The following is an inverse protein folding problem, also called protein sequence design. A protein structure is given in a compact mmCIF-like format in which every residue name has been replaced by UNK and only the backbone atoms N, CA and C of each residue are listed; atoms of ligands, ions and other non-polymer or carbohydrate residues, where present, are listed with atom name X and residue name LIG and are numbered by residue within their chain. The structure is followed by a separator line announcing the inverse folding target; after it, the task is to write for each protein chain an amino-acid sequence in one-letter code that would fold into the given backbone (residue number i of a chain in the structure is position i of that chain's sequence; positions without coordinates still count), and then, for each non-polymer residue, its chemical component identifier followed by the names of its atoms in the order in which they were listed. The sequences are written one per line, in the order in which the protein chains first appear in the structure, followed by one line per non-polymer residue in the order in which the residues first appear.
data_IF_852985307139
#
_entry.id   IF_852985307139
#
_cell.length_a   1.000
_cell.length_b   1.000
_cell.length_c   1.000
_cell.angle_alpha   90.00
_cell.angle_beta   90.00
_cell.angle_gamma   90.00
#
_symmetry.space_group_name_H-M   'P 1'
#
loop_
_entity.id
_entity.type
_entity.pdbx_description
1 polymer ?
#
# COMPACT_ATOMS: atom_id res chain seq x y z
N UNK A 1 -7.13 -8.16 -15.25
CA UNK A 1 -8.38 -7.64 -14.09
C UNK A 1 -8.25 -5.58 -13.88
N UNK A 2 -7.52 -4.93 -13.66
CA UNK A 2 -7.96 -3.87 -13.64
C UNK A 2 -7.93 -2.99 -15.27
N UNK A 3 -7.51 -3.33 -16.19
CA UNK A 3 -7.93 -2.57 -17.29
C UNK A 3 -7.26 -1.61 -17.66
N UNK A 4 -7.51 -0.39 -18.83
CA UNK A 4 -6.69 0.34 -19.42
C UNK A 4 -6.26 1.14 -17.99
N UNK A 5 -5.15 1.94 -18.38
CA UNK A 5 -4.51 2.90 -17.42
C UNK A 5 -5.13 3.93 -17.47
N UNK A 6 -5.51 4.66 -16.51
CA UNK A 6 -6.23 5.85 -16.57
C UNK A 6 -6.19 7.40 -15.50
N UNK A 7 -5.14 6.57 -14.74
CA UNK A 7 -4.25 7.29 -13.27
C UNK A 7 -3.70 8.64 -14.10
N UNK A 8 -2.92 8.84 -13.28
CA UNK A 8 -1.94 10.41 -13.33
C UNK A 8 -0.24 9.79 -14.23
N UNK A 9 -0.25 8.81 -15.13
CA UNK A 9 0.58 8.48 -15.44
C UNK A 9 1.98 8.78 -14.34
N UNK A 10 3.35 8.52 -15.47
CA UNK A 10 4.66 8.65 -15.25
C UNK A 10 5.06 9.78 -14.78
N UNK A 11 5.68 10.22 -13.44
CA UNK A 11 5.95 11.23 -12.95
C UNK A 11 7.17 10.80 -12.43
N UNK A 12 8.26 10.91 -13.18
CA UNK A 12 10.08 10.33 -12.50
C UNK A 12 10.50 11.42 -11.76
N UNK A 13 10.07 12.38 -11.11
CA UNK A 13 10.59 13.74 -10.72
C UNK A 13 9.96 13.61 -9.37
N UNK A 14 8.67 13.29 -8.87
CA UNK A 14 7.67 12.99 -8.14
C UNK A 14 8.30 11.45 -7.61
N UNK A 15 8.41 10.37 -7.92
CA UNK A 15 8.76 9.38 -7.17
C UNK A 15 10.57 9.29 -6.70
N UNK A 16 11.66 10.40 -7.60
CA UNK A 16 12.66 10.97 -7.10
C UNK A 16 12.38 11.80 -5.88
N UNK A 17 11.89 12.99 -5.50
CA UNK A 17 11.41 13.08 -4.44
C UNK A 17 11.28 12.26 -3.15
N UNK A 18 10.33 10.81 -3.34
CA UNK A 18 10.38 10.44 -2.35
C UNK A 18 11.41 9.47 -2.04
N UNK A 19 11.95 8.83 -2.77
CA UNK A 19 12.72 7.53 -3.03
C UNK A 19 14.11 8.73 -2.10
N UNK A 20 14.45 9.98 -2.40
CA UNK A 20 15.79 10.59 -2.17
C UNK A 20 14.97 10.80 -0.50
N UNK A 21 13.80 11.23 -0.39
CA UNK A 21 13.93 11.56 1.13
C UNK A 21 13.38 10.09 1.75
N UNK A 22 13.34 8.62 1.60
CA UNK A 22 13.44 7.25 2.10
C UNK A 22 14.97 7.16 2.12
N UNK A 23 15.68 7.32 0.92
CA UNK A 23 16.94 6.99 1.20
C UNK A 23 16.79 5.37 0.63
N UNK A 24 16.14 5.39 0.04
CA UNK A 24 15.81 3.98 -0.90
C UNK A 24 14.96 3.75 -2.20
N UNK A 25 14.94 3.24 -2.98
CA UNK A 25 13.98 3.44 -4.11
C UNK A 25 12.68 2.12 -3.83
N UNK A 26 11.89 2.28 -4.24
CA UNK A 26 10.43 1.10 -4.23
C UNK A 26 10.27 0.88 -5.63
N UNK A 27 9.66 -0.67 -4.80
CA UNK A 27 9.40 -1.51 -6.04
C UNK A 27 9.10 -1.16 -7.14
N UNK A 28 9.83 -1.89 -8.53
CA UNK A 28 9.16 -1.26 -9.72
C UNK A 28 7.77 -1.68 -10.19
N UNK A 29 7.33 -2.91 -9.21
CA UNK A 29 5.49 -2.84 -9.43
C UNK A 29 4.96 -2.35 -9.10
N UNK A 30 4.75 -2.15 -7.80
CA UNK A 30 4.26 -0.72 -6.72
C UNK A 30 3.96 0.43 -7.80
N UNK A 31 5.59 0.79 -8.15
CA UNK A 31 5.08 2.40 -9.00
C UNK A 31 4.32 2.15 -10.16
N UNK A 32 4.76 1.04 -11.20
CA UNK A 32 4.18 1.10 -11.90
C UNK A 32 2.51 0.33 -11.86
N UNK A 33 1.95 0.20 -10.81
CA UNK A 33 0.16 -0.24 -10.31
C UNK A 33 -0.31 1.87 -9.91
N UNK A 34 0.81 2.28 -9.38
CA UNK A 34 0.21 3.59 -9.22
C UNK A 34 0.34 4.68 -10.34
N UNK A 35 1.35 4.67 -10.77
CA UNK A 35 1.68 5.37 -12.40
C UNK A 35 0.18 5.19 -13.01
N UNK A 36 -0.05 3.77 -13.33
CA UNK A 36 -1.46 3.55 -13.96
C UNK A 36 -3.05 3.73 -13.47
N UNK A 37 -3.12 3.82 -12.28
CA UNK A 37 -4.40 3.84 -11.82
C UNK A 37 -4.50 5.17 -10.47
N UNK A 38 -3.40 5.08 -9.86
CA UNK A 38 -3.47 6.10 -8.69
C UNK A 38 -3.28 7.51 -9.17
N UNK A 39 -4.32 8.65 -8.05
CA UNK A 39 -4.25 7.95 -6.95
C UNK A 39 -6.32 7.69 -6.92
N UNK A 40 -6.49 6.53 -6.60
CA UNK A 40 -7.85 5.93 -6.33
C UNK A 40 -8.05 5.34 -5.23
N UNK A 41 -9.58 4.88 -4.80
CA UNK A 41 -10.19 4.09 -4.22
C UNK A 41 -10.83 2.77 -4.81
N UNK A 42 -10.06 1.80 -4.61
CA UNK A 42 -10.44 0.53 -5.61
C UNK A 42 -11.50 -0.46 -4.50
N UNK A 43 -13.07 -0.88 -5.29
CA UNK A 43 -13.73 -1.29 -4.78
C UNK A 43 -14.55 -0.39 -3.55
N UNK A 44 -14.32 0.70 -3.18
CA UNK A 44 -14.98 1.00 -1.83
C UNK A 44 -14.01 0.99 -0.60
N UNK A 45 -13.05 0.44 -0.21
CA UNK A 45 -12.44 -0.32 0.47
C UNK A 45 -10.56 0.41 0.21
N UNK A 46 -9.90 -0.18 -0.56
CA UNK A 46 -8.53 -0.61 -0.76
C UNK A 46 -7.70 1.14 -1.23
N UNK A 47 -7.33 2.07 -0.43
CA UNK A 47 -6.59 3.47 -0.62
C UNK A 47 -5.10 3.17 -1.45
N UNK A 48 -5.35 3.70 -2.63
CA UNK A 48 -3.94 4.45 -3.31
C UNK A 48 -3.52 5.76 -3.26
N UNK A 49 -2.55 6.20 -3.06
CA UNK A 49 -2.47 7.57 -2.98
C UNK A 49 -1.42 7.65 -4.46
N UNK A 50 -0.81 8.81 -4.52
CA UNK A 50 -0.06 9.08 -5.89
C UNK A 50 1.02 10.00 -5.87
N UNK A 51 2.48 10.59 -6.12
CA UNK A 51 3.06 11.12 -5.82
C UNK A 51 2.90 12.74 -6.45
N UNK A 52 2.28 12.15 -7.60
CA UNK A 52 2.42 13.72 -8.20
C UNK A 52 1.32 14.74 -7.81
N UNK A 53 0.79 14.33 -6.95
CA UNK A 53 -0.43 14.92 -6.51
C UNK A 53 -0.60 16.06 -5.25
N UNK A 54 -0.80 16.89 -5.13
CA UNK A 54 -1.09 17.73 -3.97
C UNK A 54 -1.86 17.19 -3.01
N UNK A 55 -3.15 16.65 -2.67
CA UNK A 55 -3.99 16.49 -1.99
C UNK A 55 -3.95 15.02 -1.32
N UNK A 56 -3.68 14.30 -2.74
CA UNK A 56 -3.69 13.04 -1.56
C UNK A 56 -2.25 12.13 -2.40
N UNK A 57 -1.40 13.10 -1.67
CA UNK A 57 0.24 12.97 -2.25
C UNK A 57 0.87 12.11 -1.16
N UNK A 58 1.45 10.65 -2.00
CA UNK A 58 1.98 9.48 -1.19
C UNK A 58 3.10 9.72 -0.51
N UNK A 59 4.01 10.56 -0.76
CA UNK A 59 5.70 11.06 0.23
C UNK A 59 4.80 11.79 1.22
N UNK A 60 3.68 12.78 1.57
CA UNK A 60 3.34 13.12 2.61
C UNK A 60 2.59 11.90 3.57
N UNK A 61 1.25 11.50 2.88
CA UNK A 61 1.07 10.20 3.55
C UNK A 61 2.01 9.25 4.13
N UNK A 62 2.73 8.82 3.67
CA UNK A 62 3.90 7.72 3.85
C UNK A 62 4.37 8.57 5.04
N UNK A 63 5.00 9.96 5.14
CA UNK A 63 5.82 10.11 6.52
C UNK A 63 5.11 11.00 7.53
N UNK A 64 3.76 11.05 7.09
CA UNK A 64 2.58 11.12 8.66
C UNK A 64 2.73 9.90 9.16
N UNK A 65 2.54 8.83 8.05
CA UNK A 65 2.04 7.62 8.78
C UNK A 65 3.06 7.19 9.55
N UNK A 66 4.89 6.92 9.01
CA UNK A 66 5.28 6.75 9.98
C UNK A 66 5.74 7.46 10.88
N UNK A 67 5.92 8.81 10.80
CA UNK A 67 6.09 9.67 12.37
C UNK A 67 4.61 8.61 13.67
N UNK A 68 3.04 8.80 13.09
CA UNK A 68 2.16 8.14 13.95
C UNK A 68 2.72 6.69 14.67
N UNK A 69 2.95 5.95 13.46
CA UNK A 69 3.58 4.54 14.03
C UNK A 69 5.13 4.03 14.69
N UNK A 70 5.48 5.49 14.76
CA UNK A 70 7.00 5.35 15.38
C UNK A 70 6.64 5.87 16.67
N UNK A 71 5.62 6.59 16.81
CA UNK A 71 4.89 6.81 18.64
C UNK A 71 4.79 6.08 19.03
N UNK A 72 4.15 4.57 18.75
CA UNK A 72 3.62 3.37 19.42
C UNK A 72 4.50 2.52 19.81
N UNK A 73 4.42 2.73 21.75
CA UNK A 73 5.35 1.78 22.23
C UNK A 73 4.79 0.41 21.71
N UNK A 74 6.04 -0.17 20.93
CA UNK A 74 6.06 -1.46 20.82
C UNK A 74 6.53 -2.54 21.74
N UNK A 75 5.29 -3.54 22.34
CA UNK A 75 6.28 -4.55 23.06
C UNK A 75 7.13 -5.58 22.45
N UNK A 76 7.22 -6.59 23.07
CA UNK A 76 8.03 -7.75 22.74
C UNK A 76 6.93 -9.11 22.26
N UNK A 77 5.84 -8.51 22.37
CA UNK A 77 4.80 -10.14 22.05
C UNK A 77 3.37 -9.03 21.27
N UNK A 78 4.21 -9.14 19.79
CA UNK A 78 3.44 -8.58 18.95
C UNK A 78 2.85 -9.80 18.30
N UNK A 79 1.56 -10.05 17.92
CA UNK A 79 1.56 -10.80 16.60
C UNK A 79 1.78 -11.19 15.50
N UNK A 80 2.31 -11.77 14.87
CA UNK A 80 3.33 -11.47 13.66
C UNK A 80 4.28 -10.64 13.29
N UNK A 81 5.40 -10.77 14.65
CA UNK A 81 6.08 -9.34 14.76
C UNK A 81 6.84 -9.59 13.48
N UNK A 82 6.89 -8.50 12.95
CA UNK A 82 7.83 -8.03 12.05
C UNK A 82 9.52 -7.91 12.07
N UNK A 83 9.77 -7.99 13.38
CA UNK A 83 11.34 -7.96 13.47
C UNK A 83 11.89 -9.16 13.35
N UNK A 84 11.84 -10.10 13.57
CA UNK A 84 12.61 -11.46 13.10
C UNK A 84 12.98 -11.68 12.37
N UNK A 85 11.41 -11.66 10.76
CA UNK A 85 11.60 -11.83 9.71
C UNK A 85 12.70 -10.30 8.57
N UNK A 86 12.20 -9.32 9.62
CA UNK A 86 13.57 -8.32 8.95
C UNK A 86 15.30 -8.37 9.59
N UNK A 87 14.86 -9.18 10.31
CA UNK A 87 16.66 -9.10 11.09
C UNK A 87 16.67 -7.86 11.75
N UNK A 88 15.63 -6.96 12.42
CA UNK A 88 15.59 -5.96 13.16
C UNK A 88 15.26 -6.63 14.88
N UNK A 89 16.01 -5.43 15.94
CA UNK A 89 15.82 -5.57 17.03
C UNK A 89 14.77 -4.21 17.62
N UNK A 90 14.30 -3.48 16.91
CA UNK A 90 13.51 -2.62 17.62
C UNK A 90 12.88 -2.53 15.71
N UNK A 91 11.23 -1.94 16.57
CA UNK A 91 10.48 -1.65 15.62
C UNK A 91 11.17 -0.46 14.55
N UNK A 92 10.82 -0.29 13.37
CA UNK A 92 11.63 0.99 12.42
C UNK A 92 10.64 1.30 10.87
N UNK A 93 10.18 2.38 11.41
CA UNK A 93 9.62 3.07 10.07
C UNK A 93 10.18 3.83 9.27
N UNK A 94 9.72 4.22 7.80
CA UNK A 94 10.25 4.54 7.14
C UNK A 94 11.87 4.78 6.46
N UNK A 95 12.76 3.64 7.33
CA UNK A 95 13.75 3.34 7.26
C UNK A 95 14.29 2.47 6.13
N UNK A 96 15.41 2.35 5.25
CA UNK A 96 15.81 0.85 5.12
C UNK A 96 15.79 -0.42 5.20
N UNK A 97 15.50 -0.25 6.23
CA UNK A 97 15.65 -1.89 7.28
C UNK A 97 14.16 -1.68 7.81
N UNK A 98 13.42 -1.00 7.72
CA UNK A 98 11.86 -0.70 8.36
C UNK A 98 10.78 -0.87 7.48
N UNK A 99 9.29 -1.27 7.94
CA UNK A 99 8.14 -0.91 7.48
C UNK A 99 8.12 0.12 7.06
N UNK A 100 7.91 0.24 5.27
CA UNK A 100 6.99 1.80 4.73
C UNK A 100 5.71 1.53 4.62
N UNK A 101 4.66 2.04 4.40
CA UNK A 101 3.57 2.10 4.64
C UNK A 101 3.18 2.80 3.11
N UNK A 102 2.36 1.94 2.50
CA UNK A 102 2.24 2.15 0.79
C UNK A 102 0.75 2.13 0.44
N UNK A 103 -0.31 1.52 1.27
CA UNK A 103 -1.79 1.49 1.16
C UNK A 103 -2.21 1.32 2.42
N UNK A 104 -3.72 1.54 2.67
CA UNK A 104 -4.69 1.36 3.59
C UNK A 104 -6.02 1.13 3.10
N UNK A 105 -6.88 0.67 3.84
CA UNK A 105 -8.05 0.05 3.87
C UNK A 105 -8.98 1.11 4.55
N UNK A 106 -10.31 1.14 4.47
CA UNK A 106 -11.86 1.57 5.43
C UNK A 106 -11.77 0.80 6.35
N UNK A 107 -11.04 -1.17 6.53
CA UNK A 107 -11.45 -1.68 7.62
C UNK A 107 -10.22 -1.24 8.27
N UNK A 108 -9.29 -0.39 8.45
CA UNK A 108 -7.95 0.11 9.11
C UNK A 108 -6.76 -0.63 9.10
N UNK A 109 -6.42 -1.59 7.83
CA UNK A 109 -5.72 -2.19 7.67
C UNK A 109 -4.64 -1.04 7.02
N UNK A 110 -3.19 -1.57 7.26
CA UNK A 110 -2.38 -0.67 6.93
C UNK A 110 -1.20 -1.92 5.79
N UNK A 111 -0.89 -1.56 5.07
CA UNK A 111 0.05 -2.51 3.71
C UNK A 111 1.38 -1.24 4.23
N UNK A 112 2.29 -2.19 4.29
CA UNK A 112 3.35 -1.86 4.00
C UNK A 112 4.29 -2.77 3.75
N UNK A 113 5.69 -1.66 2.76
CA UNK A 113 6.53 -2.78 2.00
C UNK A 113 7.48 -2.50 3.40
N UNK A 114 8.67 -3.69 3.44
CA UNK A 114 9.92 -3.30 3.67
C UNK A 114 10.85 -4.87 3.13
N UNK A 115 12.12 -4.20 3.13
CA UNK A 115 12.91 -5.52 3.23
C UNK A 115 14.13 -5.77 4.66
N UNK A 116 14.54 -6.98 4.83
CA UNK A 116 15.37 -7.24 5.75
C UNK A 116 16.44 -6.46 5.77
N UNK A 117 17.09 -6.27 6.92
CA UNK A 117 18.75 -5.88 7.20
C UNK A 117 19.27 -6.65 5.83
N UNK A 118 19.74 -7.74 5.21
CA UNK A 118 19.86 -7.78 4.44
C UNK A 118 19.86 -7.93 2.99
N UNK A 119 19.03 -7.07 2.43
CA UNK A 119 18.43 -6.27 1.89
C UNK A 119 17.80 -6.96 0.43
N UNK A 120 18.06 -8.59 0.72
CA UNK A 120 18.14 -8.89 -0.61
C UNK A 120 16.61 -9.37 -1.39
N UNK A 121 15.37 -9.47 -1.00
CA UNK A 121 13.97 -9.06 -1.25
C UNK A 121 13.05 -8.20 -0.64
N UNK A 122 12.05 -7.56 -1.44
CA UNK A 122 11.15 -6.96 -0.91
C UNK A 122 9.79 -7.92 -0.28
N UNK A 123 9.35 -7.56 0.68
CA UNK A 123 8.49 -7.93 1.19
C UNK A 123 6.98 -7.51 1.89
N UNK A 124 5.50 -8.02 1.46
CA UNK A 124 4.60 -7.03 2.28
C UNK A 124 4.71 -7.63 3.94
N UNK A 125 4.11 -6.37 4.44
CA UNK A 125 3.84 -6.73 5.79
C UNK A 125 1.96 -6.07 5.63
N UNK A 126 0.93 -6.80 6.25
CA UNK A 126 0.09 -5.88 6.65
C UNK A 126 -0.58 -6.24 8.10
N UNK A 127 -0.38 -4.94 8.60
CA UNK A 127 -1.30 -4.57 9.92
C UNK A 127 -2.30 -4.87 9.61
N UNK A 128 -3.16 -5.71 10.96
CA UNK A 128 -5.08 -5.37 10.65
C UNK A 128 -5.54 -4.62 11.40
N UNK A 129 -4.98 -3.10 12.00
CA UNK A 129 -5.66 -2.39 12.43
C UNK A 129 -5.91 -2.53 14.30
N UNK A 130 -5.93 -3.85 14.60
CA UNK A 130 -5.76 -4.43 15.83
C UNK A 130 -4.36 -4.71 16.62
N UNK A 131 -3.62 -4.72 15.95
CA UNK A 131 -1.73 -4.74 16.35
C UNK A 131 -1.41 -6.02 15.97
N UNK A 132 -2.00 -7.20 15.38
CA UNK A 132 -1.47 -8.19 14.27
C UNK A 132 -1.07 -7.85 13.04
N UNK A 133 0.40 -8.14 12.54
CA UNK A 133 0.72 -8.21 11.15
C UNK A 133 0.53 -9.63 10.88
N UNK A 134 0.69 -9.25 9.43
CA UNK A 134 0.95 -10.45 8.29
C UNK A 134 1.47 -10.89 7.56
N UNK A 135 2.71 -11.16 7.07
CA UNK A 135 4.11 -11.55 6.41
C UNK A 135 3.21 -12.21 4.61
N UNK A 136 4.02 -11.48 3.77
CA UNK A 136 3.15 -12.15 2.07
C UNK A 136 4.80 -11.98 0.94
N UNK A 137 5.32 -13.06 1.35
CA UNK A 137 6.65 -13.09 0.34
C UNK A 137 6.16 -12.74 -1.10
N UNK A 138 5.83 -11.84 -1.59
CA UNK A 138 4.97 -11.72 -3.04
C UNK A 138 5.44 -10.31 -2.91
N UNK A 139 5.67 -9.43 -4.65
CA UNK A 139 5.47 -8.67 -4.71
C UNK A 139 3.83 -8.12 -4.70
N UNK A 140 4.06 -6.36 -4.74
CA UNK A 140 2.81 -5.67 -4.30
C UNK A 140 1.69 -6.15 -5.25
N UNK A 141 2.05 -6.27 -6.65
CA UNK A 141 0.94 -6.57 -7.73
C UNK A 141 0.30 -7.79 -7.69
N UNK A 142 1.17 -8.88 -7.11
CA UNK A 142 0.63 -10.26 -6.87
C UNK A 142 -0.77 -10.22 -5.66
N UNK A 143 -0.05 -9.75 -4.54
CA UNK A 143 -0.74 -8.98 -3.18
C UNK A 143 -2.03 -8.65 -3.62
N UNK A 144 -2.11 -7.41 -4.46
CA UNK A 144 -3.35 -6.78 -5.00
C UNK A 144 -4.13 -7.84 -5.80
N UNK A 145 -3.69 -8.63 -6.75
CA UNK A 145 -4.43 -9.34 -7.45
C UNK A 145 -5.35 -10.21 -6.48
N UNK A 146 -4.22 -11.08 -5.61
CA UNK A 146 -5.22 -11.67 -4.54
C UNK A 146 -5.91 -10.86 -3.69
N UNK A 147 -6.01 -10.01 -2.91
CA UNK A 147 -6.45 -9.04 -2.43
C UNK A 147 -7.87 -8.74 -3.15
N UNK A 148 -7.65 -8.67 -4.53
CA UNK A 148 -8.73 -7.92 -5.46
C UNK A 148 -9.64 -9.49 -5.44
N UNK A 149 -9.40 -10.40 -5.65
CA UNK A 149 -9.90 -12.19 -6.48
C UNK A 149 -10.73 -12.16 -4.73
N UNK A 150 -10.11 -11.89 -3.74
CA UNK A 150 -10.87 -11.90 -2.21
C UNK A 150 -10.04 -13.37 -1.52
N UNK A 151 -8.87 -13.38 -1.93
CA UNK A 151 -7.95 -14.30 -1.34
C UNK A 151 -7.66 -13.03 0.43
N UNK A 152 -7.63 -14.11 1.46
CA UNK A 152 -7.10 -13.43 2.59
C UNK A 152 -5.76 -12.93 2.95
N UNK A 153 -5.48 -11.73 2.42
CA UNK A 153 -4.71 -10.63 2.13
C UNK A 153 -4.18 -9.48 3.35
N UNK A 154 -5.25 -9.92 4.30
CA UNK A 154 -5.04 -8.92 5.70
C UNK A 154 -5.15 -10.13 6.87
N UNK A 155 -4.72 -11.19 6.91
CA UNK A 155 -4.97 -11.99 7.97
C UNK A 155 -5.82 -13.18 7.39
N UNK A 156 -6.38 -14.25 8.45
CA UNK A 156 -7.37 -15.47 8.49
C UNK A 156 -8.92 -14.89 8.59
N UNK A 157 -9.52 -14.95 7.60
CA UNK A 157 -10.79 -14.43 7.50
C UNK A 157 -10.65 -12.86 6.85
N UNK A 158 -9.92 -12.39 6.45
CA UNK A 158 -10.06 -10.83 5.86
C UNK A 158 -10.29 -11.05 4.25
N UNK A 159 -10.67 -12.16 3.94
CA UNK A 159 -11.03 -11.57 2.47
C UNK A 159 -12.53 -10.59 2.23
N UNK A 160 -11.78 -9.58 1.38
CA UNK A 160 -12.99 -8.98 1.02
C UNK A 160 -13.87 -8.95 -0.61
N UNK A 161 -14.67 -9.98 -0.92
CA UNK A 161 -14.40 -10.29 -2.49
C UNK A 161 -15.61 -9.20 -3.14
N UNK A 162 -15.79 -8.47 -3.85
CA UNK A 162 -16.60 -7.45 -4.76
C UNK A 162 -16.96 -8.09 -6.09
N UNK A 163 -18.20 -8.95 -6.32
CA UNK A 163 -18.48 -9.49 -7.67
C UNK A 163 -18.55 -8.11 -8.31
N UNK A 164 -18.05 -9.10 -9.63
CA UNK A 164 -18.05 -7.93 -11.35
C UNK A 164 -16.65 -7.51 -11.09
N UNK A 165 -16.70 -6.45 -11.92
CA UNK A 165 -15.43 -5.54 -12.57
C UNK A 165 -14.89 -4.99 -10.84
N UNK A 166 -13.22 -5.02 -11.46
CA UNK A 166 -13.22 -3.41 -10.15
C UNK A 166 -13.38 -2.05 -10.67
N UNK A 167 -14.42 -1.70 -8.99
CA UNK A 167 -14.56 -0.22 -9.10
C UNK A 167 -13.50 0.50 -9.12
N UNK A 168 -13.51 1.56 -9.35
CA UNK A 168 -12.07 2.35 -9.21
C UNK A 168 -13.25 3.62 -9.03
N UNK A 169 -12.37 4.71 -8.11
CA UNK A 169 -13.29 6.01 -7.96
C UNK A 169 -12.16 6.85 -7.62
N UNK A 170 -11.83 8.06 -8.25
CA UNK A 170 -10.55 8.84 -8.46
C UNK A 170 -11.00 9.78 -7.31
N UNK A 171 -9.49 9.95 -6.83
CA UNK A 171 -9.96 10.81 -5.47
C UNK A 171 -9.76 12.29 -5.74
N UNK A 172 -10.77 12.92 -5.60
CA UNK A 172 -11.00 14.13 -5.71
C UNK A 172 -9.92 15.28 -5.08
N UNK A 173 -9.48 16.13 -6.29
CA UNK A 173 -8.67 17.16 -5.87
C UNK A 173 -8.86 18.51 -5.26
N UNK A 174 -9.69 18.70 -5.21
CA UNK A 174 -10.60 19.91 -4.65
C UNK A 174 -12.16 19.65 -3.93
N UNK A 175 -12.46 20.74 -3.11
CA UNK A 175 -13.54 20.48 -2.47
C UNK A 175 -14.90 20.97 -3.25
N UNK A 176 -15.81 19.72 -2.92
CA UNK A 176 -17.28 19.81 -3.78
C UNK A 176 -16.82 19.34 -5.62
N UNK A 177 -15.63 18.89 -5.44
CA UNK A 177 -15.14 18.25 -7.15
C UNK A 177 -16.19 16.65 -7.51
N UNK A 178 -16.71 16.37 -7.87
CA UNK A 178 -17.28 15.19 -8.33
C UNK A 178 -16.18 14.00 -8.64
N UNK A 179 -16.42 13.33 -7.91
CA UNK A 179 -15.74 12.04 -8.12
C UNK A 179 -16.07 11.15 -9.24
N UNK A 180 -14.64 10.85 -10.26
CA UNK A 180 -14.63 9.89 -11.45
C UNK A 180 -14.78 8.86 -10.96
N UNK A 181 -16.06 7.96 -11.37
CA UNK A 181 -16.13 6.44 -11.40
C UNK A 181 -16.03 5.63 -12.80
N UNK A 182 -15.10 5.24 -12.61
CA UNK A 182 -14.75 3.62 -13.83
C UNK A 182 -14.65 2.17 -13.29
N UNK A 183 -14.84 1.34 -14.17
CA UNK A 183 -14.73 -0.22 -14.06
C UNK A 183 -13.64 -1.03 -14.84
N UNK A 184 -12.98 -1.91 -14.17
CA UNK A 184 -12.23 -2.93 -14.75
C UNK A 184 -12.76 -3.66 -16.00
N UNK A 185 -12.22 -5.06 -16.38
CA UNK A 185 -12.99 -5.71 -17.36
C UNK A 185 -13.37 -6.72 -16.79
N UNK A 186 -14.69 -7.39 -16.95
CA UNK A 186 -14.67 -8.43 -15.74
C UNK A 186 -14.16 -9.64 -15.80
N UNK A 187 -14.23 -9.83 -14.52
CA UNK A 187 -13.52 -10.83 -13.80
C UNK A 187 -13.68 -12.23 -14.13
N UNK A 188 -14.64 -12.76 -14.66
CA UNK A 188 -15.32 -13.61 -15.25
C UNK A 188 -15.44 -14.64 -14.26
N UNK A 189 -15.53 -14.30 -12.66
CA UNK A 189 -15.97 -15.08 -11.66
C UNK A 189 -17.16 -15.09 -11.21
#
# INVERSE_FOLDING_TARGET
MLGEATGHGANPGAWESIENSLGFGLPADYKQVLEAYGPVKLNGHLYVNHPATVRWNLGKWIRETVVAWGEVPWDDDIDGDPRPALGISEMKFGTSDGLTPIAGTDRGELIFLARGASGQEWRIFVGDGDGEFFEYSICFSEWLYRYLVGEDMAGPNSSAFYPGPVKFEGRPMSYGEETAVWYGPDRGM
#
